data_IF_629295499746
#
_entry.id   IF_629295499746
#
_cell.length_a   1.000
_cell.length_b   1.000
_cell.length_c   1.000
_cell.angle_alpha   90.00
_cell.angle_beta   90.00
_cell.angle_gamma   90.00
#
_symmetry.space_group_name_H-M   'P 1'
#
loop_
_entity.id
_entity.type
_entity.pdbx_description
1 polymer ?
#
# COMPACT_ATOMS: atom_id res chain seq x y z
N UNK A 1 -0.93 17.73 -8.96
CA UNK A 1 -0.06 17.14 -9.55
C UNK A 1 0.38 17.21 -7.79
N UNK A 2 0.86 15.99 -7.42
CA UNK A 2 1.37 15.67 -5.93
C UNK A 2 2.63 14.86 -6.18
N UNK A 3 3.41 15.23 -5.35
CA UNK A 3 4.76 14.46 -5.27
C UNK A 3 5.15 15.16 -3.72
N UNK A 4 5.98 13.40 -3.27
CA UNK A 4 6.21 13.49 -1.82
C UNK A 4 7.45 12.66 -2.02
N UNK A 5 8.47 12.72 -0.91
CA UNK A 5 9.68 12.16 -0.86
C UNK A 5 9.66 11.98 0.62
N UNK A 6 10.16 10.79 1.19
CA UNK A 6 11.00 10.76 2.61
C UNK A 6 11.91 10.00 3.06
N UNK A 7 12.72 9.99 3.85
CA UNK A 7 13.86 9.19 4.54
C UNK A 7 13.83 8.78 6.13
N UNK A 8 13.89 7.64 6.43
CA UNK A 8 13.99 6.88 8.10
C UNK A 8 15.70 6.92 8.33
N UNK A 9 15.84 6.71 9.43
CA UNK A 9 16.72 5.74 9.90
C UNK A 9 16.34 5.30 11.38
N UNK A 10 16.57 4.19 11.61
CA UNK A 10 15.92 3.70 13.11
C UNK A 10 17.12 3.04 13.50
N UNK A 11 17.74 3.18 14.85
CA UNK A 11 18.62 1.95 15.50
C UNK A 11 17.69 1.76 16.51
N UNK A 12 18.14 0.19 16.89
CA UNK A 12 17.92 -0.29 18.10
C UNK A 12 19.13 -0.39 19.12
N UNK A 13 18.31 -0.31 20.09
CA UNK A 13 19.40 -0.49 21.75
C UNK A 13 18.91 -2.17 22.07
N UNK A 14 20.14 -2.64 23.16
CA UNK A 14 19.96 -4.23 23.26
C UNK A 14 18.82 -4.44 23.95
N UNK A 15 17.52 -3.53 24.13
CA UNK A 15 15.95 -3.77 24.75
C UNK A 15 15.39 -3.92 23.39
N UNK A 16 15.54 -3.62 22.52
CA UNK A 16 14.84 -3.17 21.37
C UNK A 16 13.89 -4.31 20.48
N UNK A 17 13.06 -4.76 20.59
CA UNK A 17 12.64 -6.07 19.78
C UNK A 17 12.66 -5.51 18.11
N UNK A 18 12.91 -7.22 17.86
CA UNK A 18 12.22 -7.27 16.06
C UNK A 18 11.88 -6.01 15.82
N UNK A 19 12.22 -5.29 15.25
CA UNK A 19 11.98 -4.54 13.64
C UNK A 19 11.83 -5.54 12.68
N UNK A 20 10.63 -5.20 12.11
CA UNK A 20 10.14 -6.43 10.94
C UNK A 20 9.15 -5.69 9.80
N UNK A 21 9.96 -6.23 8.74
CA UNK A 21 8.65 -5.30 7.70
C UNK A 21 8.13 -6.90 7.17
N UNK A 22 6.65 -6.67 6.87
CA UNK A 22 5.25 -7.31 6.34
C UNK A 22 4.98 -6.96 5.33
N UNK A 23 4.72 -8.21 4.60
CA UNK A 23 3.54 -7.80 3.85
C UNK A 23 2.24 -8.54 3.12
N UNK A 24 1.20 -7.66 3.48
CA UNK A 24 -0.34 -8.65 3.31
C UNK A 24 -0.20 -9.04 1.66
N UNK A 25 -0.31 -9.19 0.88
CA UNK A 25 -0.66 -10.09 -0.54
C UNK A 25 -2.14 -10.34 -0.55
N UNK A 26 -3.17 -10.50 0.28
CA UNK A 26 -4.39 -11.08 0.26
C UNK A 26 -5.31 -10.57 1.09
N UNK A 27 -6.12 -9.50 1.02
CA UNK A 27 -7.28 -8.78 1.06
C UNK A 27 -7.06 -8.38 2.84
N UNK A 28 -8.26 -8.69 3.64
CA UNK A 28 -8.18 -7.98 5.05
C UNK A 28 -7.65 -9.36 6.36
N UNK A 29 -7.70 -10.27 5.98
CA UNK A 29 -7.33 -11.19 6.46
C UNK A 29 -5.92 -12.55 6.02
N UNK A 30 -5.19 -11.73 4.72
CA UNK A 30 -4.66 -11.99 3.83
C UNK A 30 -3.14 -12.94 4.92
N UNK A 31 -2.83 -13.65 4.34
CA UNK A 31 -1.22 -14.40 4.92
C UNK A 31 -0.46 -13.04 4.69
N UNK A 32 0.68 -12.90 5.70
CA UNK A 32 1.29 -12.09 5.87
C UNK A 32 2.89 -12.03 6.60
N UNK A 33 3.78 -12.98 5.60
CA UNK A 33 4.85 -13.11 5.58
C UNK A 33 5.73 -11.73 5.94
N UNK A 34 6.69 -12.31 7.09
CA UNK A 34 7.91 -11.46 7.14
C UNK A 34 9.05 -11.70 6.19
N UNK A 35 8.60 -10.23 5.72
CA UNK A 35 10.17 -10.42 4.52
C UNK A 35 11.33 -9.84 5.06
N UNK A 36 11.27 -8.79 5.91
CA UNK A 36 13.21 -8.35 6.58
C UNK A 36 12.82 -8.92 8.00
N UNK A 37 14.05 -8.68 8.44
CA UNK A 37 13.94 -8.15 9.87
C UNK A 37 15.13 -8.50 10.79
N UNK A 38 14.93 -7.55 12.09
CA UNK A 38 16.49 -7.13 12.62
C UNK A 38 15.76 -8.44 13.87
N UNK A 39 17.13 -8.60 14.30
CA UNK A 39 17.32 -9.50 15.92
C UNK A 39 16.98 -8.57 17.17
N UNK A 40 16.01 -9.33 17.71
CA UNK A 40 15.93 -8.76 18.77
C UNK A 40 16.65 -8.85 19.88
N UNK A 41 17.36 -7.15 20.31
CA UNK A 41 18.28 -7.54 21.00
C UNK A 41 19.31 -7.30 21.12
N UNK A 42 19.92 -6.69 19.56
CA UNK A 42 20.77 -7.09 18.85
C UNK A 42 21.43 -5.24 19.14
N UNK A 43 22.71 -5.13 19.21
CA UNK A 43 22.94 -4.15 19.79
C UNK A 43 23.65 -2.92 18.03
N UNK A 44 23.43 -3.70 17.40
CA UNK A 44 23.40 -2.70 16.20
C UNK A 44 22.61 -2.91 15.58
N UNK A 45 21.41 -2.88 15.77
CA UNK A 45 20.29 -3.23 14.79
C UNK A 45 20.06 -1.72 14.19
N UNK A 46 19.42 -1.59 12.64
CA UNK A 46 19.63 -0.50 12.06
C UNK A 46 18.50 -0.57 11.04
N UNK A 47 17.57 0.37 10.75
CA UNK A 47 16.75 0.15 9.66
C UNK A 47 16.84 1.85 9.06
N UNK A 48 16.93 1.43 7.57
CA UNK A 48 16.92 2.63 6.59
C UNK A 48 15.79 2.66 5.70
N UNK A 49 15.40 3.71 5.02
CA UNK A 49 14.14 3.70 4.54
C UNK A 49 14.25 4.52 3.71
N UNK A 50 13.61 4.94 2.17
CA UNK A 50 13.05 6.03 2.11
C UNK A 50 11.75 5.94 0.93
N UNK A 51 11.06 6.48 0.75
CA UNK A 51 10.24 6.72 -0.58
C UNK A 51 9.73 8.02 -1.51
N UNK A 52 9.37 7.62 -2.51
CA UNK A 52 9.02 9.04 -3.45
C UNK A 52 7.72 8.42 -3.70
N UNK A 53 6.45 8.97 -3.81
CA UNK A 53 5.63 9.46 -4.45
C UNK A 53 5.07 10.43 -5.48
N UNK A 54 3.56 9.78 -6.04
CA UNK A 54 3.67 10.76 -7.22
C UNK A 54 1.80 10.52 -7.66
N UNK A 55 0.86 11.53 -7.82
CA UNK A 55 -0.45 11.19 -7.78
C UNK A 55 -0.73 12.48 -8.94
N UNK A 56 -1.32 12.03 -9.78
CA UNK A 56 -2.10 13.05 -11.14
C UNK A 56 -3.35 12.73 -10.99
N UNK A 57 -4.21 13.72 -10.85
CA UNK A 57 -5.67 14.02 -11.05
C UNK A 57 -5.98 14.59 -12.19
N UNK A 58 -7.38 14.11 -12.77
CA UNK A 58 -7.65 15.15 -14.08
C UNK A 58 -9.33 14.46 -14.02
N UNK A 59 -10.17 15.22 -14.12
CA UNK A 59 -11.14 15.06 -14.27
C UNK A 59 -11.70 13.63 -13.11
N UNK A 60 -12.27 12.61 -13.37
CA UNK A 60 -12.74 11.35 -12.72
C UNK A 60 -11.40 10.31 -12.76
N UNK A 61 -10.47 11.40 -13.28
CA UNK A 61 -8.79 10.50 -13.27
C UNK A 61 -8.43 10.22 -12.30
N UNK A 62 -7.81 9.57 -11.08
CA UNK A 62 -6.61 9.59 -10.40
C UNK A 62 -6.00 8.68 -10.89
N UNK A 63 -4.13 9.13 -10.66
CA UNK A 63 -3.29 8.07 -10.59
C UNK A 63 -2.71 8.16 -9.45
N UNK A 64 -1.86 7.23 -8.77
CA UNK A 64 -0.82 7.38 -7.95
C UNK A 64 0.09 6.16 -8.16
N UNK A 65 1.14 6.75 -7.18
CA UNK A 65 2.45 5.84 -7.46
C UNK A 65 3.07 5.85 -5.92
N UNK A 66 3.86 5.17 -5.60
CA UNK A 66 4.42 4.87 -4.60
C UNK A 66 5.41 3.99 -4.68
N UNK A 67 7.38 4.03 -4.68
CA UNK A 67 8.52 3.12 -4.95
C UNK A 67 8.89 3.55 -3.61
N UNK A 68 9.69 2.45 -2.89
CA UNK A 68 10.70 2.68 -1.91
C UNK A 68 11.46 1.45 -1.97
N UNK A 69 12.68 1.77 -0.95
CA UNK A 69 13.31 0.91 0.16
C UNK A 69 13.68 0.62 1.29
N UNK A 70 13.69 -0.42 1.69
CA UNK A 70 14.31 -0.40 3.24
C UNK A 70 15.06 -1.37 3.07
N UNK A 71 16.61 -1.16 4.39
CA UNK A 71 17.20 -2.03 4.78
C UNK A 71 17.06 -2.40 6.10
N UNK A 72 17.33 -3.79 6.16
CA UNK A 72 17.65 -3.96 7.78
C UNK A 72 18.98 -4.81 7.95
N UNK A 73 19.81 -3.95 8.85
CA UNK A 73 20.64 -4.86 9.39
C UNK A 73 21.19 -4.57 10.71
N UNK A 74 21.75 -5.95 11.47
CA UNK A 74 22.25 -6.25 12.42
C UNK A 74 23.59 -7.02 12.51
N UNK A 75 24.22 -7.84 13.62
CA UNK A 75 25.21 -8.27 13.69
C UNK A 75 24.96 -9.31 12.88
N UNK A 76 23.73 -10.24 12.34
CA UNK A 76 23.36 -11.26 11.46
C UNK A 76 23.84 -10.97 10.11
N UNK A 77 23.81 -9.67 9.56
CA UNK A 77 23.78 -9.40 8.27
C UNK A 77 22.86 -8.62 7.73
N UNK A 78 22.77 -8.52 6.48
CA UNK A 78 22.04 -7.17 5.91
C UNK A 78 21.12 -7.65 5.09
N UNK A 79 19.81 -7.58 4.72
CA UNK A 79 18.78 -8.12 4.05
C UNK A 79 17.99 -6.50 3.62
N UNK A 80 17.46 -6.56 2.24
CA UNK A 80 16.90 -5.13 1.58
C UNK A 80 15.29 -5.38 0.82
N UNK A 81 14.67 -4.62 1.17
CA UNK A 81 13.37 -4.73 0.46
C UNK A 81 13.20 -3.45 -0.49
N UNK A 82 12.13 -3.54 -1.54
CA UNK A 82 12.64 -2.80 -2.74
C UNK A 82 10.36 -3.62 -2.85
N UNK A 83 9.81 -2.09 -2.62
CA UNK A 83 8.25 -2.16 -2.66
C UNK A 83 7.96 -0.97 -3.68
N UNK A 84 6.55 -1.21 -4.09
CA UNK A 84 6.18 0.03 -4.98
C UNK A 84 4.82 -0.69 -5.56
N UNK A 85 3.72 0.22 -5.48
CA UNK A 85 2.35 0.09 -6.24
C UNK A 85 2.13 1.21 -7.32
N UNK A 86 1.34 0.84 -7.69
CA UNK A 86 0.76 1.77 -9.14
C UNK A 86 -0.81 1.88 -8.86
N UNK A 87 -1.50 2.43 -8.84
CA UNK A 87 -3.13 3.10 -8.64
C UNK A 87 -3.77 3.20 -9.20
N UNK A 88 -4.70 3.50 -10.15
CA UNK A 88 -5.45 4.25 -10.91
C UNK A 88 -7.03 4.13 -10.82
N UNK A 89 -7.88 5.01 -10.53
CA UNK A 89 -9.49 5.15 -10.39
C UNK A 89 -9.68 6.05 -11.47
N UNK A 90 -11.15 5.62 -11.75
CA UNK A 90 -11.93 6.81 -12.80
C UNK A 90 -13.31 6.82 -12.41
N UNK A 91 -13.45 8.07 -12.00
CA UNK A 91 -14.93 8.27 -11.56
C UNK A 91 -16.06 8.70 -12.69
N UNK A 92 -16.89 7.53 -12.79
CA UNK A 92 -17.50 7.85 -14.19
C UNK A 92 -18.97 8.96 -13.65
N UNK A 93 -19.14 9.58 -14.61
CA UNK A 93 -20.32 10.59 -14.79
C UNK A 93 -19.49 12.21 -14.20
N UNK A 94 -18.64 11.95 -13.53
CA UNK A 94 -17.65 13.42 -13.58
C UNK A 94 -17.71 13.52 -11.86
N UNK A 95 -17.37 14.73 -11.64
CA UNK A 95 -16.49 14.51 -10.01
C UNK A 95 -14.95 14.89 -10.14
N UNK A 96 -14.55 15.04 -8.68
CA UNK A 96 -13.46 14.69 -8.16
C UNK A 96 -12.74 14.58 -7.50
N UNK A 97 -11.45 14.27 -6.62
CA UNK A 97 -11.07 13.96 -5.17
C UNK A 97 -10.82 15.42 -4.36
N UNK A 98 -11.23 15.75 -3.67
CA UNK A 98 -10.86 17.17 -3.21
C UNK A 98 -9.12 16.77 -2.64
N UNK A 99 -8.20 17.50 -3.23
CA UNK A 99 -6.47 17.46 -2.60
C UNK A 99 -6.33 18.53 -1.26
N UNK A 100 -6.16 17.98 -0.44
CA UNK A 100 -5.54 18.66 0.84
C UNK A 100 -4.26 18.65 0.59
N UNK A 101 -3.45 19.98 0.72
CA UNK A 101 -2.41 20.10 -0.02
C UNK A 101 -1.59 19.82 1.64
N UNK A 102 -1.98 21.10 2.49
CA UNK A 102 -1.13 20.51 3.76
C UNK A 102 -0.97 19.40 4.58
N UNK A 103 -1.96 18.21 4.28
CA UNK A 103 -1.51 16.97 4.16
C UNK A 103 -1.08 16.25 3.04
N UNK A 104 -0.92 16.45 1.99
CA UNK A 104 -0.79 15.59 0.88
C UNK A 104 -1.91 14.67 0.57
N UNK A 105 -3.05 14.58 0.54
CA UNK A 105 -4.15 13.67 0.86
C UNK A 105 -5.00 14.17 -0.27
N UNK A 106 -5.45 12.68 -0.75
CA UNK A 106 -6.86 13.43 -1.59
C UNK A 106 -7.91 12.57 -0.72
N UNK A 107 -9.02 13.59 -0.36
CA UNK A 107 -10.48 12.83 0.32
C UNK A 107 -11.42 12.16 -0.72
N UNK A 108 -12.43 12.11 0.28
CA UNK A 108 -13.71 11.70 -0.28
C UNK A 108 -13.82 11.97 -2.20
N UNK A 109 -14.57 11.27 -2.99
CA UNK A 109 -14.86 11.89 -4.54
C UNK A 109 -16.14 13.34 -3.65
N UNK A 110 -16.46 14.37 -4.66
CA UNK A 110 -17.11 15.16 -4.90
C UNK A 110 -18.10 15.12 -5.41
N UNK A 111 -18.92 15.16 -5.46
CA UNK A 111 -20.41 14.36 -5.88
C UNK A 111 -21.96 15.17 -6.27
N UNK A 112 -22.06 15.51 -7.71
CA UNK A 112 -23.18 16.50 -7.48
C UNK A 112 -24.29 15.12 -7.67
N UNK A 113 -23.68 13.95 -8.00
CA UNK A 113 -25.24 12.97 -8.05
C UNK A 113 -24.76 11.46 -7.76
N UNK A 114 -25.07 10.56 -7.77
CA UNK A 114 -24.45 9.01 -7.70
C UNK A 114 -23.12 8.65 -8.56
N UNK A 115 -22.70 8.29 -8.30
CA UNK A 115 -21.47 7.65 -9.33
C UNK A 115 -20.68 6.53 -9.49
N UNK A 116 -20.39 5.77 -10.23
CA UNK A 116 -19.83 4.39 -10.27
C UNK A 116 -18.25 5.17 -9.88
N UNK A 117 -17.32 4.00 -9.98
CA UNK A 117 -15.87 4.10 -9.64
C UNK A 117 -15.62 3.10 -9.61
N UNK A 118 -14.22 2.63 -10.95
CA UNK A 118 -13.63 1.43 -11.51
C UNK A 118 -12.37 1.90 -10.67
N UNK A 119 -11.33 1.46 -9.73
CA UNK A 119 -10.21 0.88 -9.11
C UNK A 119 -9.34 -0.33 -9.45
N UNK A 120 -8.20 0.22 -10.04
CA UNK A 120 -6.93 -1.17 -10.02
C UNK A 120 -5.96 -0.36 -9.41
N UNK A 121 -5.73 -1.43 -8.25
CA UNK A 121 -4.27 -1.09 -7.64
C UNK A 121 -3.09 -2.89 -8.36
N UNK A 122 -1.92 -2.20 -8.13
CA UNK A 122 -1.09 -3.62 -8.13
C UNK A 122 0.12 -3.56 -7.78
N UNK A 123 0.48 -3.72 -6.50
CA UNK A 123 1.85 -4.03 -5.57
C UNK A 123 2.78 -4.98 -5.97
N UNK A 124 3.70 -4.79 -5.43
CA UNK A 124 4.90 -5.63 -5.23
C UNK A 124 5.65 -5.09 -4.35
N UNK A 125 6.68 -5.95 -3.65
CA UNK A 125 7.72 -6.23 -3.02
C UNK A 125 8.61 -7.37 -3.17
N UNK A 126 9.47 -7.11 -3.51
CA UNK A 126 11.06 -7.96 -3.54
C UNK A 126 11.77 -7.82 -3.02
N UNK A 127 12.61 -8.93 -1.94
CA UNK A 127 13.66 -9.14 -0.50
C UNK A 127 14.53 -9.87 -1.10
N UNK A 128 16.06 -9.12 -0.70
CA UNK A 128 17.09 -9.76 -0.44
C UNK A 128 17.87 -9.79 0.90
N UNK A 129 18.60 -11.01 0.80
CA UNK A 129 19.02 -12.03 0.54
C UNK A 129 17.87 -12.70 0.66
N UNK A 130 17.08 -13.44 -0.80
CA UNK A 130 16.12 -14.88 -0.41
C UNK A 130 14.68 -14.86 0.26
N UNK A 131 14.10 -13.47 0.11
CA UNK A 131 13.21 -13.30 0.85
C UNK A 131 11.55 -13.94 -0.01
N UNK A 132 12.24 -13.88 -1.24
CA UNK A 132 11.20 -14.28 -2.55
C UNK A 132 10.49 -12.59 -2.82
N UNK A 133 9.38 -12.92 -3.94
CA UNK A 133 9.00 -12.09 -4.60
C UNK A 133 7.39 -12.33 -4.11
N UNK A 134 6.81 -10.67 -3.67
CA UNK A 134 5.08 -11.17 -3.06
C UNK A 134 4.63 -9.81 -4.15
N UNK A 135 3.48 -9.65 -4.87
CA UNK A 135 2.69 -9.32 -5.37
C UNK A 135 0.83 -9.36 -5.24
N UNK A 136 0.23 -8.29 -5.17
CA UNK A 136 -1.13 -8.15 -4.95
C UNK A 136 -1.83 -7.48 -6.19
N UNK A 137 -2.95 -7.81 -6.66
CA UNK A 137 -3.95 -7.05 -7.87
C UNK A 137 -5.12 -6.82 -7.33
N UNK A 138 -5.74 -5.64 -7.15
CA UNK A 138 -6.70 -5.47 -6.68
C UNK A 138 -7.71 -5.10 -7.80
N UNK A 139 -8.70 -5.22 -8.04
CA UNK A 139 -9.70 -4.99 -9.05
C UNK A 139 -10.89 -4.33 -8.00
N UNK A 140 -11.68 -2.76 -8.53
CA UNK A 140 -12.59 -2.20 -7.29
C UNK A 140 -13.60 -1.93 -8.37
N UNK A 141 -14.95 -2.09 -8.01
CA UNK A 141 -15.92 -1.28 -8.32
C UNK A 141 -16.66 -0.99 -6.64
N UNK A 142 -16.69 0.67 -7.15
CA UNK A 142 -17.20 1.20 -6.15
C UNK A 142 -18.83 2.06 -6.21
N UNK A 143 -19.30 2.00 -5.99
CA UNK A 143 -20.93 3.00 -6.08
C UNK A 143 -20.59 4.03 -5.07
N UNK A 144 -20.90 5.21 -5.26
CA UNK A 144 -21.34 6.36 -3.98
C UNK A 144 -22.17 6.89 -4.39
N UNK A 145 -23.68 6.40 -3.32
CA UNK A 145 -24.59 7.09 -3.69
C UNK A 145 -24.75 8.96 -3.23
N UNK A 146 -23.77 9.29 -2.48
CA UNK A 146 -23.68 10.80 -2.01
C UNK A 146 -22.08 10.78 -1.50
N UNK A 147 -22.03 11.90 -0.99
CA UNK A 147 -21.18 12.20 0.17
C UNK A 147 -20.89 11.63 1.40
N UNK A 148 -21.68 11.01 1.92
CA UNK A 148 -21.90 9.98 3.18
C UNK A 148 -22.00 8.35 3.25
N UNK A 149 -22.58 7.76 2.36
CA UNK A 149 -22.92 6.20 1.60
C UNK A 149 -22.72 6.08 0.68
N UNK A 150 -21.37 4.94 0.57
CA UNK A 150 -20.92 4.15 -0.46
C UNK A 150 -20.85 2.39 -0.52
N UNK A 151 -20.72 1.71 -1.64
CA UNK A 151 -20.41 0.16 -1.57
C UNK A 151 -19.39 0.50 -2.41
N UNK A 152 -18.27 -0.41 -1.65
CA UNK A 152 -17.06 -0.97 -2.38
C UNK A 152 -17.09 -2.51 -2.32
N UNK A 153 -17.39 -2.75 -3.62
CA UNK A 153 -16.72 -4.11 -4.07
C UNK A 153 -15.27 -4.36 -4.57
N UNK A 154 -14.35 -5.85 -4.24
CA UNK A 154 -13.02 -5.55 -4.54
C UNK A 154 -12.26 -7.24 -4.93
N UNK A 155 -12.18 -7.04 -5.93
CA UNK A 155 -11.32 -8.56 -5.88
C UNK A 155 -10.08 -8.67 -6.29
N UNK A 156 -9.14 -9.26 -5.39
CA UNK A 156 -7.87 -9.19 -4.70
C UNK A 156 -7.21 -10.44 -5.50
N UNK A 157 -6.08 -10.56 -5.97
CA UNK A 157 -5.49 -11.60 -6.42
C UNK A 157 -4.04 -11.35 -5.66
N UNK A 158 -3.16 -12.45 -5.00
CA UNK A 158 -2.36 -12.52 -4.80
C UNK A 158 -1.18 -13.36 -4.67
N UNK A 159 -0.29 -13.25 -4.74
CA UNK A 159 1.09 -14.04 -5.88
C UNK A 159 2.18 -13.92 -4.73
N UNK A 160 2.52 -15.11 -3.86
CA UNK A 160 3.65 -15.27 -3.00
C UNK A 160 4.69 -16.56 -3.62
N UNK A 161 6.22 -15.74 -3.98
CA UNK A 161 7.15 -16.80 -4.30
C UNK A 161 7.94 -17.20 -3.15
N UNK A 162 7.34 -16.49 -1.83
CA UNK A 162 8.12 -17.36 -0.64
C UNK A 162 7.79 -18.34 -0.04
N UNK A 163 6.37 -18.88 -0.28
CA UNK A 163 5.83 -20.29 0.28
C UNK A 163 4.98 -20.76 -0.96
N UNK A 164 5.44 -20.14 -2.39
CA UNK A 164 4.56 -21.07 -3.38
C UNK A 164 3.37 -20.99 -2.99
N UNK A 165 2.35 -19.53 -2.98
CA UNK A 165 1.31 -19.68 -2.62
C UNK A 165 0.28 -18.28 -3.72
N UNK A 166 -0.74 -18.88 -4.06
CA UNK A 166 -2.02 -18.14 -4.46
C UNK A 166 -2.79 -17.73 -4.25
N UNK A 167 -3.59 -16.87 -3.76
CA UNK A 167 -4.50 -16.28 -3.12
C UNK A 167 -5.69 -15.61 -4.41
N UNK A 168 -7.23 -15.76 -3.90
CA UNK A 168 -7.79 -14.93 -4.41
C UNK A 168 -9.26 -14.36 -2.60
N UNK A 169 -9.57 -13.29 -3.46
CA UNK A 169 -10.69 -12.62 -2.40
C UNK A 169 -11.70 -11.87 -3.12
N UNK A 170 -13.22 -12.06 -2.44
CA UNK A 170 -13.67 -11.14 -2.86
C UNK A 170 -14.43 -10.45 -1.37
N UNK A 171 -14.69 -9.03 -1.74
CA UNK A 171 -15.01 -8.05 -0.45
C UNK A 171 -15.56 -7.09 -1.15
N UNK A 172 -17.13 -7.19 -0.20
CA UNK A 172 -18.15 -6.38 -0.06
C UNK A 172 -18.12 -5.30 1.15
N UNK A 173 -17.95 -4.28 1.33
CA UNK A 173 -18.15 -2.78 2.06
C UNK A 173 -18.82 -2.28 2.07
N UNK A 174 -20.29 -1.97 2.60
CA UNK A 174 -20.88 -0.68 3.17
C UNK A 174 -20.17 -0.19 3.76
N UNK A 175 -20.22 1.62 3.90
CA UNK A 175 -19.39 2.34 4.32
C UNK A 175 -20.37 4.18 4.53
N UNK A 176 -20.77 3.98 5.97
CA UNK A 176 -21.16 5.54 6.20
C UNK A 176 -20.68 6.70 6.71
N UNK A 177 -20.52 7.58 6.74
CA UNK A 177 -20.06 8.94 7.58
C UNK A 177 -20.90 9.76 7.26
N UNK A 178 -20.77 10.37 8.78
CA UNK A 178 -21.52 11.59 9.75
C UNK A 178 -20.24 12.78 9.65
#
# INVERSE_FOLDING_TARGET
LHLGAWYSLERGASDTPSLRARYEYAGRRGPRPTLASTTAGAAEAEVDAWAIEAAWQHGGWLLQSELGRAGFADEQGRSHLRSGYLQASYLFGGGYRAYKSAAGTFGGPKLDRPAWELTARYDRVEGEPAVGDLSSTVIGLNYHYNDHLRWLLSYTLGDSDVDDDQTRQIALRTQFTF
#
